data_IF_769965709615
#
_entry.id   IF_769965709615
#
_cell.length_a   1.000
_cell.length_b   1.000
_cell.length_c   1.000
_cell.angle_alpha   90.00
_cell.angle_beta   90.00
_cell.angle_gamma   90.00
#
_symmetry.space_group_name_H-M   'P 1'
#
loop_
_entity.id
_entity.type
_entity.pdbx_description
1 polymer ?
#
# COMPACT_ATOMS: atom_id res chain seq x y z
N UNK A 1 -6.34 -4.47 9.75
CA UNK A 1 -7.38 -4.51 8.64
C UNK A 1 -6.80 -6.31 8.28
N UNK A 2 -7.65 -7.14 7.33
CA UNK A 2 -7.04 -8.37 6.49
C UNK A 2 -7.90 -9.38 7.57
N UNK A 3 -6.99 -10.74 7.50
CA UNK A 3 -7.74 -11.62 8.31
C UNK A 3 -8.06 -11.26 9.90
N UNK A 4 -9.36 -11.68 10.27
CA UNK A 4 -10.16 -11.48 11.26
C UNK A 4 -9.44 -12.10 12.12
N UNK A 5 -8.93 -11.65 13.58
CA UNK A 5 -8.43 -12.61 14.57
C UNK A 5 -6.72 -13.47 14.05
N UNK A 6 -6.05 -13.33 13.27
CA UNK A 6 -5.11 -13.34 12.91
C UNK A 6 -3.53 -13.43 13.96
N UNK A 7 -3.39 -11.86 14.47
CA UNK A 7 -2.91 -11.59 15.25
C UNK A 7 -2.78 -12.12 16.09
N UNK A 8 -4.41 -12.42 17.24
CA UNK A 8 -4.14 -13.64 18.20
C UNK A 8 -3.62 -14.85 18.28
N UNK A 9 -3.86 -15.31 17.16
CA UNK A 9 -3.73 -16.38 16.65
C UNK A 9 -2.26 -16.77 16.40
N UNK A 10 -1.67 -15.66 16.14
CA UNK A 10 -0.15 -15.81 15.95
C UNK A 10 0.50 -15.17 17.47
N UNK A 11 0.08 -15.24 18.16
CA UNK A 11 0.85 -15.00 19.55
C UNK A 11 1.94 -15.65 19.98
N UNK A 12 2.08 -16.84 19.71
CA UNK A 12 3.40 -17.30 19.68
C UNK A 12 4.70 -17.38 19.07
N UNK A 13 4.09 -16.78 17.89
CA UNK A 13 5.12 -16.08 16.57
C UNK A 13 5.43 -14.86 16.66
N UNK A 14 4.56 -13.93 17.76
CA UNK A 14 4.61 -12.60 17.98
C UNK A 14 5.39 -11.94 19.05
N UNK A 15 6.01 -10.73 19.04
CA UNK A 15 6.86 -10.41 20.55
C UNK A 15 7.07 -9.03 20.40
N UNK A 16 6.38 -8.53 21.47
CA UNK A 16 6.73 -6.38 21.39
C UNK A 16 8.17 -6.29 21.55
N UNK A 17 8.38 -5.40 20.45
CA UNK A 17 9.71 -4.56 20.24
C UNK A 17 9.69 -3.14 20.10
N UNK A 18 11.05 -2.62 20.41
CA UNK A 18 10.76 -1.26 19.88
C UNK A 18 12.07 -1.42 18.58
N UNK A 19 11.15 -0.37 17.43
CA UNK A 19 12.00 -0.53 16.02
C UNK A 19 13.12 0.12 16.15
N UNK A 20 13.84 1.05 17.56
CA UNK A 20 15.13 1.29 17.51
C UNK A 20 16.06 -0.07 17.11
N UNK A 21 15.45 -1.32 17.78
CA UNK A 21 16.59 -2.39 17.53
C UNK A 21 16.87 -2.78 15.82
N UNK A 22 16.20 -2.09 14.95
CA UNK A 22 16.58 -2.24 13.64
C UNK A 22 17.65 -0.84 13.14
N UNK A 23 17.91 -0.08 14.21
CA UNK A 23 18.75 0.94 13.51
C UNK A 23 20.13 0.62 12.53
N UNK A 24 19.89 1.37 11.30
CA UNK A 24 21.49 0.95 10.19
C UNK A 24 20.35 0.45 9.39
N UNK A 25 19.17 -0.17 9.56
CA UNK A 25 18.50 -1.08 8.45
C UNK A 25 17.41 -0.10 7.49
N UNK A 26 17.11 -0.97 6.87
CA UNK A 26 15.77 -0.79 5.73
C UNK A 26 14.71 -1.05 6.53
N UNK A 27 13.55 -0.03 6.40
CA UNK A 27 12.00 -0.61 6.96
C UNK A 27 11.18 -0.31 5.65
N UNK A 28 10.46 -1.07 5.48
CA UNK A 28 8.88 -0.75 4.28
C UNK A 28 7.88 -0.52 4.93
N UNK A 29 7.44 0.85 4.93
CA UNK A 29 6.34 0.99 5.46
C UNK A 29 4.86 1.13 4.57
N UNK A 30 4.05 0.27 4.91
CA UNK A 30 2.40 0.98 4.60
C UNK A 30 1.85 2.05 4.82
N UNK A 31 2.01 2.69 3.81
CA UNK A 31 1.29 4.30 4.23
C UNK A 31 0.23 5.11 3.67
N UNK A 32 -0.80 3.74 3.33
CA UNK A 32 -2.27 4.15 3.38
C UNK A 32 -2.65 3.66 4.89
N UNK A 33 -2.15 2.95 6.23
CA UNK A 33 -2.29 2.41 7.07
C UNK A 33 -2.28 3.78 8.28
N UNK A 34 -1.15 4.72 7.81
CA UNK A 34 -0.86 6.28 8.61
C UNK A 34 -1.83 6.99 8.34
N UNK A 35 -1.82 7.27 6.50
CA UNK A 35 -2.91 7.98 5.94
C UNK A 35 -3.96 8.20 6.47
N UNK A 36 -4.81 6.79 7.03
CA UNK A 36 -6.14 6.85 7.17
C UNK A 36 -5.94 7.23 8.76
N UNK A 37 -5.07 6.70 9.81
CA UNK A 37 -4.94 7.20 10.88
C UNK A 37 -4.93 8.99 11.04
N UNK A 38 -3.95 9.74 10.47
CA UNK A 38 -3.97 10.83 10.18
C UNK A 38 -5.49 11.32 9.69
N UNK A 39 -5.79 11.03 8.51
CA UNK A 39 -7.00 11.51 8.21
C UNK A 39 -8.30 11.77 9.08
N UNK A 40 -8.03 10.64 10.14
CA UNK A 40 -9.19 10.53 11.05
C UNK A 40 -8.74 11.86 12.33
N UNK A 41 -7.68 12.58 12.61
CA UNK A 41 -7.66 13.80 13.11
C UNK A 41 -7.95 15.12 12.44
N UNK A 42 -8.22 14.67 11.04
CA UNK A 42 -8.82 16.22 10.56
C UNK A 42 -10.03 15.87 9.58
N UNK A 43 -10.77 14.74 9.88
CA UNK A 43 -11.53 13.92 9.28
C UNK A 43 -12.98 15.41 9.20
N UNK A 44 -13.23 15.85 9.88
CA UNK A 44 -14.36 17.46 9.86
C UNK A 44 -13.50 18.34 8.68
N UNK A 45 -12.64 18.52 8.60
CA UNK A 45 -12.25 19.90 7.74
C UNK A 45 -12.45 18.61 6.53
N UNK A 46 -11.66 17.41 5.98
CA UNK A 46 -12.19 17.02 5.08
C UNK A 46 -13.19 16.78 4.44
N UNK A 47 -14.09 16.48 4.99
CA UNK A 47 -15.81 16.50 4.98
C UNK A 47 -16.27 17.35 4.27
N UNK A 48 -15.96 18.62 4.86
CA UNK A 48 -15.90 20.17 4.58
C UNK A 48 -15.55 20.56 3.47
N UNK A 49 -14.78 19.99 2.76
CA UNK A 49 -13.74 20.07 1.75
C UNK A 49 -12.73 21.20 2.13
N UNK A 50 -12.52 21.42 3.26
CA UNK A 50 -11.38 22.44 3.92
C UNK A 50 -10.14 22.24 3.48
N UNK A 51 -9.13 23.02 3.34
CA UNK A 51 -7.68 22.69 2.69
C UNK A 51 -7.04 22.33 4.31
N UNK A 52 -5.95 21.28 4.03
CA UNK A 52 -5.65 20.73 5.18
C UNK A 52 -4.52 19.72 5.31
N UNK A 53 -3.27 19.98 5.89
CA UNK A 53 -1.96 19.10 5.75
C UNK A 53 -1.84 18.16 7.17
N UNK A 54 -2.82 18.20 8.13
CA UNK A 54 -2.83 17.37 9.22
C UNK A 54 -2.21 15.55 8.91
N UNK A 55 -3.00 15.71 8.08
CA UNK A 55 -2.50 13.78 7.81
C UNK A 55 -0.95 13.52 6.97
N UNK A 56 -0.44 14.55 6.79
CA UNK A 56 0.93 14.72 6.01
C UNK A 56 1.57 15.11 7.44
N UNK A 57 1.11 15.86 8.44
CA UNK A 57 2.01 16.11 9.79
C UNK A 57 2.41 14.77 10.26
N UNK A 58 1.06 14.11 10.73
CA UNK A 58 0.72 13.14 11.01
C UNK A 58 2.01 11.64 10.93
N UNK A 59 1.44 11.68 9.62
CA UNK A 59 2.88 10.36 8.27
C UNK A 59 4.29 11.21 9.10
N UNK A 60 4.41 12.40 9.08
CA UNK A 60 5.66 13.00 8.77
C UNK A 60 6.21 12.19 10.09
N UNK A 61 5.24 12.90 11.02
CA UNK A 61 5.85 12.48 12.70
C UNK A 61 6.13 11.08 12.89
N UNK A 62 5.85 9.87 12.00
CA UNK A 62 6.07 8.51 12.12
C UNK A 62 7.87 8.34 11.18
N UNK A 63 7.39 8.82 9.97
CA UNK A 63 8.80 9.21 9.40
C UNK A 63 10.20 9.68 9.97
N UNK A 64 10.05 10.64 10.38
CA UNK A 64 10.73 11.49 11.63
C UNK A 64 11.37 10.33 12.48
N UNK A 65 10.41 9.86 13.78
CA UNK A 65 10.82 9.26 14.38
C UNK A 65 11.47 8.13 13.93
N UNK A 66 11.59 7.62 13.10
CA UNK A 66 12.46 6.33 12.29
C UNK A 66 13.88 7.32 11.84
N UNK A 67 13.51 8.04 10.80
CA UNK A 67 14.77 8.80 10.72
C UNK A 67 15.76 9.11 12.00
N UNK A 68 15.23 9.03 13.13
CA UNK A 68 16.07 9.78 14.37
C UNK A 68 16.89 8.31 15.12
N UNK A 69 15.74 7.20 15.12
CA UNK A 69 16.68 5.94 15.08
C UNK A 69 17.61 5.23 14.26
N UNK A 70 17.93 6.55 13.28
CA UNK A 70 19.36 5.69 12.19
C UNK A 70 18.42 4.86 11.11
N UNK A 71 17.11 4.59 11.03
CA UNK A 71 16.55 3.89 10.33
C UNK A 71 16.11 4.88 8.90
N UNK A 72 16.65 3.83 7.81
CA UNK A 72 16.29 4.40 6.35
C UNK A 72 14.64 4.00 6.12
N UNK A 73 13.50 5.09 5.92
CA UNK A 73 12.18 4.40 5.76
C UNK A 73 11.97 4.43 4.06
N UNK A 74 11.59 3.09 3.61
CA UNK A 74 10.63 3.51 2.32
C UNK A 74 9.21 3.30 2.39
N UNK A 75 8.64 4.67 1.74
CA UNK A 75 7.12 4.62 1.94
C UNK A 75 6.28 4.18 1.30
N UNK A 76 5.63 2.98 0.83
CA UNK A 76 4.59 2.47 -0.46
C UNK A 76 3.76 2.86 -0.08
N UNK A 77 3.03 3.10 -1.75
CA UNK A 77 1.59 3.77 -1.66
C UNK A 77 0.49 2.66 -2.16
N UNK A 78 -0.37 2.62 -2.37
CA UNK A 78 -1.41 1.76 -3.79
C UNK A 78 -1.16 2.67 -4.87
N UNK A 79 -1.45 1.79 -5.61
CA UNK A 79 -1.54 2.44 -7.41
C UNK A 79 -2.41 1.51 -7.90
N UNK A 80 -2.88 1.08 -9.22
CA UNK A 80 -4.50 1.06 -9.60
C UNK A 80 -5.45 0.19 -8.65
N UNK A 81 -6.61 -0.01 -8.72
CA UNK A 81 -7.74 -0.88 -8.47
C UNK A 81 -7.20 -2.29 -8.96
N UNK A 82 -6.91 -3.09 -8.27
CA UNK A 82 -7.19 -4.76 -8.07
C UNK A 82 -8.68 -4.99 -8.97
N UNK A 83 -8.76 -5.61 -10.26
CA UNK A 83 -10.07 -6.34 -10.30
C UNK A 83 -10.65 -7.45 -8.95
N UNK A 84 -9.88 -8.27 -8.86
CA UNK A 84 -9.88 -9.09 -7.50
C UNK A 84 -10.61 -8.06 -5.96
N UNK A 85 -10.34 -7.26 -6.15
CA UNK A 85 -11.25 -6.36 -4.69
C UNK A 85 -11.96 -5.66 -5.22
N UNK A 86 -12.59 -5.36 -6.33
CA UNK A 86 -13.72 -3.94 -6.93
C UNK A 86 -14.87 -5.01 -5.97
N UNK A 87 -15.57 -5.86 -5.48
CA UNK A 87 -16.31 -5.60 -4.90
C UNK A 87 -16.42 -5.18 -3.58
N UNK A 88 -15.12 -5.71 -3.11
CA UNK A 88 -14.65 -5.00 -1.49
C UNK A 88 -14.50 -3.55 -1.54
N UNK A 89 -14.21 -2.86 -2.71
CA UNK A 89 -13.99 -1.42 -2.58
C UNK A 89 -15.35 -0.77 -3.10
N UNK A 90 -16.20 -1.49 -3.61
CA UNK A 90 -17.52 -1.11 -3.94
C UNK A 90 -18.40 -0.99 -2.30
N UNK A 91 -18.25 -2.22 -1.74
CA UNK A 91 -18.99 -2.45 -0.32
C UNK A 91 -18.27 -0.77 0.07
N UNK A 92 -17.15 -0.78 0.53
CA UNK A 92 -16.21 0.17 1.30
C UNK A 92 -16.94 2.05 0.81
N UNK A 93 -16.79 1.93 -0.72
CA UNK A 93 -18.11 3.47 -1.33
C UNK A 93 -19.23 3.24 -0.62
N UNK A 94 -20.19 2.58 -0.79
CA UNK A 94 -21.68 2.60 -0.36
C UNK A 94 -21.76 2.73 1.16
N UNK A 95 -20.85 2.17 1.73
CA UNK A 95 -21.10 2.14 3.46
C UNK A 95 -20.03 3.93 3.74
N UNK A 96 -19.24 4.69 2.86
CA UNK A 96 -18.94 5.48 3.33
C UNK A 96 -20.06 6.84 2.53
N UNK A 97 -20.75 6.49 1.53
CA UNK A 97 -21.85 7.62 1.45
C UNK A 97 -23.05 7.16 2.09
N UNK A 98 -23.24 6.00 2.90
CA UNK A 98 -24.35 6.26 3.57
C UNK A 98 -23.72 6.83 5.12
N UNK A 99 -22.39 6.60 5.20
CA UNK A 99 -22.13 7.23 6.51
C UNK A 99 -22.21 8.75 6.29
N UNK A 100 -21.58 9.56 5.24
CA UNK A 100 -22.23 10.76 4.95
C UNK A 100 -23.02 11.26 4.72
N UNK A 101 -23.95 10.54 4.05
CA UNK A 101 -25.49 10.99 4.06
C UNK A 101 -25.98 11.11 5.65
N UNK A 102 -26.13 10.45 6.56
CA UNK A 102 -26.23 9.87 8.09
C UNK A 102 -25.94 11.10 8.77
N UNK A 103 -24.54 11.12 8.33
CA UNK A 103 -24.05 12.20 9.19
C UNK A 103 -24.34 13.67 9.03
N UNK A 104 -25.12 13.98 7.52
CA UNK A 104 -25.31 15.45 6.63
C UNK A 104 -26.39 15.41 7.51
N UNK A 105 -27.32 14.68 7.43
CA UNK A 105 -28.86 14.89 8.51
C UNK A 105 -28.53 15.00 10.01
N UNK A 106 -27.59 14.49 10.53
CA UNK A 106 -27.13 14.97 12.26
C UNK A 106 -26.75 16.32 12.55
N UNK A 107 -25.83 16.87 11.45
CA UNK A 107 -25.43 17.87 11.39
C UNK A 107 -26.27 19.21 11.08
N UNK A 108 -27.80 18.59 9.97
CA UNK A 108 -28.77 19.83 10.11
C UNK A 108 -30.06 19.82 11.80
N UNK A 109 -29.90 18.64 11.71
CA UNK A 109 -30.52 18.28 13.93
C UNK A 109 -29.70 19.32 14.87
N UNK A 110 -28.29 19.78 14.39
CA UNK A 110 -27.51 20.22 15.05
C UNK A 110 -27.10 19.30 16.24
N UNK A 111 -26.93 17.81 16.21
CA UNK A 111 -26.48 16.61 16.45
C UNK A 111 -25.11 15.90 16.17
N UNK A 112 -23.96 17.49 16.55
CA UNK A 112 -22.33 17.45 16.03
C UNK A 112 -21.65 15.93 16.55
N UNK A 113 -21.88 15.62 17.91
CA UNK A 113 -21.26 14.94 18.49
C UNK A 113 -21.26 13.61 18.52
N UNK A 114 -22.57 13.41 17.82
CA UNK A 114 -22.98 11.99 16.61
C UNK A 114 -22.40 11.94 15.47
N UNK A 115 -23.13 12.92 14.84
CA UNK A 115 -22.43 12.72 13.28
C UNK A 115 -20.66 13.09 13.62
N UNK A 116 -19.85 13.14 14.25
CA UNK A 116 -18.30 13.23 14.61
C UNK A 116 -17.94 11.75 13.88
N UNK A 117 -18.75 11.02 14.65
CA UNK A 117 -18.31 9.09 14.83
C UNK A 117 -18.23 8.80 13.24
N UNK A 118 -19.93 9.57 12.52
CA UNK A 118 -20.03 9.32 11.03
C UNK A 118 -19.28 9.80 10.32
N UNK A 119 -18.83 11.07 10.42
CA UNK A 119 -17.73 12.14 8.97
C UNK A 119 -16.30 11.22 9.35
N UNK A 120 -15.97 10.89 10.54
CA UNK A 120 -14.47 9.78 10.29
C UNK A 120 -14.91 8.62 9.83
N UNK A 121 -15.84 8.02 9.12
CA UNK A 121 -16.31 7.02 8.65
C UNK A 121 -16.57 7.25 7.06
N UNK A 122 -16.47 8.14 6.94
CA UNK A 122 -16.84 9.08 5.79
C UNK A 122 -15.50 9.26 4.73
N UNK A 123 -14.63 9.18 5.63
CA UNK A 123 -13.14 9.90 5.04
C UNK A 123 -12.30 9.17 3.94
N UNK A 124 -12.56 9.45 2.80
CA UNK A 124 -11.57 8.39 2.03
C UNK A 124 -10.41 9.18 1.80
N UNK A 125 -8.71 8.49 1.51
CA UNK A 125 -7.78 8.95 1.07
C UNK A 125 -7.59 9.30 0.09
N UNK A 126 -7.81 9.76 -0.99
CA UNK A 126 -7.63 9.75 -2.06
C UNK A 126 -6.04 10.28 -2.49
N UNK A 127 -6.02 9.64 -3.99
CA UNK A 127 -4.73 10.18 -4.52
C UNK A 127 -3.84 11.67 -4.56
N UNK A 128 -4.82 12.57 -4.30
CA UNK A 128 -4.04 13.84 -4.06
C UNK A 128 -3.40 13.84 -2.65
N UNK A 129 -4.15 13.37 -1.47
CA UNK A 129 -3.46 13.36 -0.25
C UNK A 129 -1.77 12.51 -0.06
N UNK A 130 -2.17 11.37 -1.29
CA UNK A 130 -0.78 10.77 -0.92
C UNK A 130 0.14 11.25 -1.46
N UNK A 131 -0.09 12.02 -2.89
CA UNK A 131 1.07 13.20 -3.52
C UNK A 131 1.21 13.85 -2.60
N UNK A 132 0.60 14.61 -1.81
CA UNK A 132 0.91 15.80 -1.11
C UNK A 132 1.99 15.48 -0.27
N UNK A 133 1.53 13.93 0.44
CA UNK A 133 2.87 13.36 1.61
C UNK A 133 4.11 12.76 1.02
N UNK A 134 3.89 12.48 -0.68
CA UNK A 134 5.14 11.52 -1.53
C UNK A 134 6.21 13.30 -1.39
N UNK A 135 5.76 14.38 -1.98
CA UNK A 135 6.04 15.48 -2.25
C UNK A 135 7.02 16.09 -0.95
N UNK A 136 5.89 15.80 0.39
CA UNK A 136 6.95 16.10 1.84
C UNK A 136 7.92 15.39 2.00
N UNK A 137 7.73 13.86 1.70
CA UNK A 137 8.71 12.94 2.00
C UNK A 137 10.23 13.47 0.72
N UNK A 138 10.06 13.80 -0.60
CA UNK A 138 10.71 13.98 -1.53
C UNK A 138 11.73 15.16 -0.64
N UNK A 139 10.99 16.32 -0.37
CA UNK A 139 11.61 17.13 0.16
C UNK A 139 12.36 16.86 1.62
N UNK A 140 12.33 16.11 2.13
CA UNK A 140 12.81 15.45 3.62
C UNK A 140 13.81 14.07 2.87
N UNK A 141 14.24 14.10 1.44
CA UNK A 141 14.91 13.09 1.21
C UNK A 141 14.82 11.35 1.85
N UNK A 142 13.43 11.16 1.68
CA UNK A 142 12.38 10.18 2.27
C UNK A 142 12.29 9.58 0.59
N UNK A 143 12.88 7.84 0.60
CA UNK A 143 12.59 7.10 -0.47
C UNK A 143 10.59 7.08 -0.39
N UNK A 144 9.82 7.38 -1.40
CA UNK A 144 8.48 7.10 -1.91
C UNK A 144 8.77 5.59 -3.16
N UNK A 145 7.51 5.00 -3.38
CA UNK A 145 7.62 4.32 -4.13
C UNK A 145 5.66 3.85 -4.57
N UNK A 146 5.28 4.19 -5.22
CA UNK A 146 3.83 3.75 -5.71
C UNK A 146 3.61 2.30 -5.85
N UNK A 147 2.96 1.13 -6.17
CA UNK A 147 3.24 0.18 -6.28
C UNK A 147 1.97 0.03 -7.35
N UNK A 148 2.45 -1.24 -7.76
CA UNK A 148 1.20 -0.89 -9.44
C UNK A 148 0.25 -1.26 -8.96
N UNK A 149 -0.21 -1.71 -8.13
CA UNK A 149 -1.94 -2.31 -7.73
C UNK A 149 -1.51 -1.80 -6.19
N UNK A 150 -1.46 -3.11 -5.46
CA UNK A 150 -1.36 -2.89 -4.24
C UNK A 150 -0.02 -2.78 -3.45
N UNK A 151 -0.06 -1.73 -2.45
CA UNK A 151 1.04 -1.46 -1.64
C UNK A 151 1.92 -3.09 -0.84
N UNK A 152 0.38 -3.98 -0.38
CA UNK A 152 0.86 -5.53 0.24
C UNK A 152 1.47 -6.12 -0.46
N UNK A 153 1.56 -6.52 -2.25
CA UNK A 153 2.79 -7.41 -2.46
C UNK A 153 3.48 -6.52 -2.63
N UNK A 154 3.68 -5.26 -2.96
CA UNK A 154 5.19 -3.87 -3.16
C UNK A 154 6.09 -3.91 -1.51
N UNK A 155 5.65 -4.22 -0.53
CA UNK A 155 6.06 -4.50 0.56
C UNK A 155 6.38 -5.90 1.07
N UNK A 156 5.45 -7.08 0.42
CA UNK A 156 6.23 -7.99 0.76
C UNK A 156 7.59 -8.54 -0.39
N UNK A 157 7.39 -8.17 -1.48
CA UNK A 157 8.60 -8.22 -2.83
C UNK A 157 9.97 -7.70 -1.95
N UNK A 158 9.95 -6.09 -1.58
CA UNK A 158 11.03 -5.59 -0.69
C UNK A 158 11.93 -6.37 0.02
N UNK A 159 10.45 -7.18 1.18
CA UNK A 159 11.14 -8.05 2.45
C UNK A 159 11.89 -9.30 2.08
N UNK A 160 11.01 -10.16 0.63
CA UNK A 160 11.13 -10.96 -0.02
C UNK A 160 12.93 -11.04 -0.21
N UNK A 161 13.10 -10.05 -1.64
CA UNK A 161 14.35 -9.43 -2.34
C UNK A 161 15.60 -8.76 -1.18
N UNK A 162 14.92 -8.93 0.01
CA UNK A 162 16.38 -8.51 1.24
C UNK A 162 16.14 -6.89 1.25
N UNK A 163 15.48 -6.04 0.48
CA UNK A 163 15.64 -4.37 0.48
C UNK A 163 15.39 -4.03 2.26
N UNK A 164 14.43 -4.46 2.49
CA UNK A 164 13.78 -4.28 3.83
C UNK A 164 13.71 -5.15 4.72
N UNK A 165 14.63 -5.12 6.09
CA UNK A 165 14.58 -6.04 7.01
C UNK A 165 13.11 -5.97 7.63
N UNK A 166 12.42 -5.22 7.88
CA UNK A 166 10.82 -4.98 8.72
C UNK A 166 10.07 -4.62 7.65
N UNK A 167 9.04 -4.81 7.45
CA UNK A 167 7.44 -4.20 6.96
C UNK A 167 6.83 -3.44 8.19
N UNK A 168 6.60 -2.23 8.10
CA UNK A 168 5.71 -1.71 9.23
C UNK A 168 3.95 -1.62 8.42
N UNK A 169 3.04 -2.13 8.96
CA UNK A 169 1.34 -1.92 8.58
C UNK A 169 0.53 -2.13 10.06
N UNK A 170 -0.78 -2.13 9.58
CA UNK A 170 -1.70 -2.81 10.36
C UNK A 170 -2.28 -4.08 9.56
N UNK A 171 -2.49 -4.48 8.49
CA UNK A 171 -2.96 -5.37 7.71
C UNK A 171 -2.05 -7.02 7.61
N UNK A 172 -2.79 -7.52 8.54
CA UNK A 172 -2.09 -8.96 8.63
C UNK A 172 -2.30 -9.21 7.55
N UNK A 173 -2.69 -9.63 6.45
CA UNK A 173 -2.66 -10.27 5.01
C UNK A 173 -1.22 -10.47 4.75
N UNK A 174 -0.13 -9.03 4.81
CA UNK A 174 0.86 -9.34 4.50
C UNK A 174 1.72 -10.65 4.74
N UNK A 175 1.39 -11.10 5.75
CA UNK A 175 2.05 -12.27 6.50
C UNK A 175 1.56 -13.48 5.72
N UNK A 176 0.56 -13.51 4.50
CA UNK A 176 0.35 -14.62 3.56
C UNK A 176 1.27 -14.31 2.02
N UNK A 177 1.83 -12.98 1.64
CA UNK A 177 2.26 -12.48 0.67
C UNK A 177 4.11 -12.99 0.90
N UNK A 178 4.24 -13.57 2.27
CA UNK A 178 5.10 -13.99 3.09
C UNK A 178 6.46 -12.80 3.70
N UNK A 179 6.02 -11.77 3.78
CA UNK A 179 7.02 -10.72 4.53
C UNK A 179 7.83 -11.71 5.63
N UNK A 180 9.01 -11.75 5.88
CA UNK A 180 9.67 -12.39 7.26
C UNK A 180 9.09 -11.87 8.28
N UNK A 181 9.30 -10.60 8.41
CA UNK A 181 9.10 -9.76 9.82
C UNK A 181 8.07 -8.75 9.24
N UNK A 182 7.15 -8.59 9.96
CA UNK A 182 6.08 -7.64 10.26
C UNK A 182 6.00 -6.72 11.60
N UNK A 183 6.14 -5.79 11.52
CA UNK A 183 5.67 -5.14 12.91
C UNK A 183 4.50 -4.49 12.89
N UNK A 184 3.31 -4.42 13.27
CA UNK A 184 2.00 -4.11 13.48
C UNK A 184 2.00 -3.34 14.67
N UNK A 185 0.82 -2.35 14.75
CA UNK A 185 0.32 -1.85 15.90
C UNK A 185 1.46 -0.92 16.84
N UNK A 186 2.13 -0.49 15.76
CA UNK A 186 3.42 0.67 15.99
C UNK A 186 2.81 2.08 16.15
N UNK A 187 3.27 2.45 17.21
CA UNK A 187 2.87 3.51 18.53
C UNK A 187 4.02 4.66 17.92
N UNK A 188 3.83 5.84 17.89
CA UNK A 188 5.09 7.15 17.67
C UNK A 188 6.08 7.02 18.33
N UNK A 189 6.18 6.38 19.62
CA UNK A 189 7.43 6.19 20.29
C UNK A 189 8.08 4.90 19.48
N UNK A 190 7.93 4.20 18.47
CA UNK A 190 8.18 2.80 17.61
C UNK A 190 8.36 2.04 18.43
N UNK A 191 7.12 1.78 19.32
CA UNK A 191 6.92 0.26 20.08
C UNK A 191 5.90 -0.18 19.63
N UNK A 192 5.82 -1.58 18.83
CA UNK A 192 5.04 -2.71 18.24
C UNK A 192 5.06 -3.92 18.82
N UNK A 193 4.24 -4.90 17.90
CA UNK A 193 3.92 -6.11 17.91
C UNK A 193 4.79 -6.56 16.88
N UNK A 194 6.11 -7.43 16.81
CA UNK A 194 6.51 -8.10 15.79
C UNK A 194 6.03 -9.52 15.37
N UNK A 195 6.01 -10.15 14.12
CA UNK A 195 5.75 -11.52 13.79
C UNK A 195 7.00 -11.46 13.04
N UNK A 196 7.56 -12.46 13.06
CA UNK A 196 8.49 -13.14 12.59
C UNK A 196 8.22 -14.57 11.93
N UNK A 197 8.14 -14.60 10.55
CA UNK A 197 7.21 -15.77 9.66
C UNK A 197 8.00 -16.87 10.12
N UNK A 198 9.31 -17.02 10.23
CA UNK A 198 10.37 -18.46 10.95
C UNK A 198 9.27 -19.21 12.26
N UNK A 199 8.65 -18.24 12.98
CA UNK A 199 7.95 -18.71 14.23
C UNK A 199 6.46 -19.28 14.10
N UNK A 200 5.68 -19.06 12.89
CA UNK A 200 4.29 -19.36 12.65
C UNK A 200 4.50 -20.68 12.94
N UNK A 201 5.06 -21.47 12.53
CA UNK A 201 4.98 -23.20 12.53
C UNK A 201 4.34 -23.02 14.25
N UNK A 202 5.11 -22.46 15.38
CA UNK A 202 4.57 -22.32 16.65
C UNK A 202 3.17 -22.48 17.06
N UNK A 203 2.93 -21.19 16.24
CA UNK A 203 1.65 -20.61 16.26
C UNK A 203 0.74 -21.67 15.77
N UNK A 204 0.54 -22.41 14.82
CA UNK A 204 0.29 -23.37 14.40
C UNK A 204 0.48 -24.71 15.15
N UNK A 205 1.28 -24.66 16.02
CA UNK A 205 1.81 -26.02 16.44
C UNK A 205 2.04 -27.35 15.53
N UNK A 206 2.87 -26.85 14.25
CA UNK A 206 3.17 -28.07 13.52
C UNK A 206 4.90 -27.99 13.89
N UNK A 207 5.46 -28.97 13.61
CA UNK A 207 6.72 -29.18 13.51
C UNK A 207 7.38 -28.69 12.62
N UNK A 208 8.12 -28.33 12.31
CA UNK A 208 9.12 -27.33 11.35
C UNK A 208 9.60 -28.16 9.53
N UNK A 209 9.13 -29.36 9.67
CA UNK A 209 9.38 -30.48 8.95
C UNK A 209 7.73 -30.75 7.99
N UNK A 210 6.75 -30.23 8.94
CA UNK A 210 5.09 -30.66 8.12
C UNK A 210 4.78 -28.81 8.11
N UNK A 211 5.56 -27.57 7.80
CA UNK A 211 5.04 -26.85 7.98
C UNK A 211 5.55 -26.07 6.39
N UNK A 212 4.94 -25.70 5.48
CA UNK A 212 4.99 -24.97 4.65
C UNK A 212 4.12 -23.28 4.35
N UNK A 213 4.73 -22.34 3.69
CA UNK A 213 4.18 -21.34 3.81
C UNK A 213 2.76 -21.45 2.98
N UNK A 214 2.46 -22.26 2.11
CA UNK A 214 1.04 -22.65 1.07
C UNK A 214 0.53 -22.72 2.15
N UNK A 215 0.44 -24.19 3.02
CA UNK A 215 -0.29 -24.61 4.12
C UNK A 215 -1.11 -23.62 5.14
N UNK A 216 0.31 -22.03 5.39
CA UNK A 216 -0.08 -21.04 6.23
C UNK A 216 -1.26 -19.90 5.52
N UNK A 217 -1.01 -19.85 4.17
CA UNK A 217 -1.89 -19.22 3.06
C UNK A 217 -2.81 -19.82 3.02
N UNK A 218 -3.13 -21.50 2.68
CA UNK A 218 -4.76 -22.12 2.65
C UNK A 218 -5.22 -22.08 3.94
N UNK A 219 -5.00 -21.88 5.22
CA UNK A 219 -5.67 -22.06 6.40
C UNK A 219 -6.01 -20.23 6.55
N UNK A 220 -5.81 -19.29 5.70
CA UNK A 220 -5.82 -18.16 6.02
C UNK A 220 -6.97 -17.76 4.87
N UNK A 221 -6.83 -18.24 3.81
CA UNK A 221 -7.50 -18.00 2.49
C UNK A 221 -8.80 -18.67 2.91
N UNK A 222 -8.78 -19.90 3.85
CA UNK A 222 -10.18 -20.47 4.46
C UNK A 222 -10.88 -19.36 5.34
N UNK A 223 -9.84 -19.13 5.98
CA UNK A 223 -10.75 -18.19 7.31
C UNK A 223 -11.02 -16.88 6.61
N UNK A 224 -11.42 -16.71 5.49
CA UNK A 224 -11.97 -15.60 5.26
C UNK A 224 -10.95 -14.49 4.77
N UNK A 225 -10.35 -13.62 3.87
CA UNK A 225 -9.17 -12.82 3.16
C UNK A 225 -10.58 -11.80 2.43
N UNK A 226 -9.65 -10.48 1.89
CA UNK A 226 -9.98 -9.78 0.98
C UNK A 226 -10.58 -10.30 -0.32
N UNK A 227 -9.71 -11.00 -1.00
CA UNK A 227 -9.97 -11.94 -1.99
C UNK A 227 -10.99 -12.99 -2.35
N UNK A 228 -11.29 -13.24 -1.30
CA UNK A 228 -12.63 -14.56 -1.00
C UNK A 228 -12.98 -14.75 0.34
N UNK A 229 -14.03 -14.51 0.69
CA UNK A 229 -15.05 -14.69 1.85
C UNK A 229 -14.68 -16.15 2.51
N UNK A 230 -14.68 -16.77 3.85
CA UNK A 230 -14.90 -17.67 3.86
C UNK A 230 -16.29 -18.10 4.08
N UNK A 231 -16.48 -19.56 4.42
CA UNK A 231 -17.26 -20.28 4.34
C UNK A 231 -18.31 -20.67 5.51
N UNK A 232 -19.34 -20.59 5.57
CA UNK A 232 -20.39 -20.94 7.02
C UNK A 232 -19.42 -21.30 7.85
N UNK A 233 -19.62 -20.79 9.27
CA UNK A 233 -18.68 -21.57 10.44
C UNK A 233 -17.15 -22.35 10.21
N UNK A 234 -16.98 -21.40 8.84
CA UNK A 234 -15.20 -22.07 8.74
C UNK A 234 -14.40 -20.55 9.47
N UNK A 235 -13.33 -20.76 10.13
CA UNK A 235 -12.65 -19.58 10.55
C UNK A 235 -10.79 -20.52 11.03
N UNK A 236 -10.16 -19.68 11.57
CA UNK A 236 -8.77 -19.86 11.42
C UNK A 236 -8.61 -20.97 12.47
N UNK A 237 -9.40 -21.24 13.78
CA UNK A 237 -9.23 -23.15 14.32
C UNK A 237 -9.57 -23.67 13.37
N UNK A 238 -10.27 -23.75 12.77
CA UNK A 238 -11.26 -25.08 11.46
C UNK A 238 -10.58 -25.27 10.48
N UNK A 239 -10.07 -24.30 10.07
CA UNK A 239 -9.14 -23.84 8.42
C UNK A 239 -7.49 -24.56 9.19
N UNK A 240 -6.97 -24.13 10.34
CA UNK A 240 -5.85 -24.71 10.97
C UNK A 240 -5.99 -26.56 11.28
N UNK A 241 -7.08 -26.65 11.88
CA UNK A 241 -7.45 -28.01 11.94
C UNK A 241 -7.34 -28.79 10.80
N UNK A 242 -8.23 -28.63 9.65
CA UNK A 242 -8.21 -29.21 8.82
C UNK A 242 -6.58 -29.26 7.80
N UNK A 243 -6.08 -27.88 7.54
CA UNK A 243 -4.48 -28.16 6.69
C UNK A 243 -3.71 -28.59 7.27
N UNK A 244 -3.70 -29.00 8.81
CA UNK A 244 -3.10 -29.60 9.69
C UNK A 244 -3.30 -30.98 9.28
N UNK A 245 -3.99 -31.26 9.06
CA UNK A 245 -4.32 -33.28 8.55
C UNK A 245 -4.38 -33.90 7.56
N UNK A 246 -4.90 -32.82 6.15
CA UNK A 246 -4.71 -33.08 4.81
C UNK A 246 -3.33 -33.33 4.51
N UNK A 247 -3.02 -34.54 4.13
CA UNK A 247 -2.23 -35.10 2.83
C UNK A 247 -2.34 -34.78 1.82
N UNK A 248 -3.12 -34.18 1.29
CA UNK A 248 -3.37 -34.26 -0.01
C UNK A 248 -2.55 -32.65 -0.85
N UNK A 249 -2.02 -33.16 -1.33
CA UNK A 249 -1.05 -31.85 -2.09
C UNK A 249 -1.94 -31.15 -2.80
N UNK A 250 -2.68 -31.47 -3.57
CA UNK A 250 -4.20 -30.85 -4.28
C UNK A 250 -5.19 -30.35 -3.43
N UNK A 251 -5.01 -29.08 -3.04
CA UNK A 251 -5.83 -28.23 -2.20
C UNK A 251 -7.11 -28.16 -3.06
N UNK A 252 -7.54 -28.52 -3.94
CA UNK A 252 -8.96 -28.75 -4.44
C UNK A 252 -9.31 -29.88 -3.95
N UNK A 253 -8.60 -31.09 -4.72
CA UNK A 253 -9.10 -32.28 -4.19
C UNK A 253 -9.30 -32.47 -2.30
N UNK A 254 -8.50 -31.80 -1.76
CA UNK A 254 -8.46 -31.85 0.03
C UNK A 254 -9.58 -30.91 -0.06
N UNK A 255 -10.32 -29.28 -0.46
CA UNK A 255 -11.56 -28.77 -0.08
C UNK A 255 -12.51 -29.78 -0.31
N UNK A 256 -12.74 -30.58 -1.34
CA UNK A 256 -13.91 -31.45 -1.21
C UNK A 256 -14.08 -31.90 -0.06
N UNK A 257 -13.27 -32.52 0.48
CA UNK A 257 -13.46 -33.26 1.70
C UNK A 257 -13.64 -32.62 2.98
N UNK A 258 -13.47 -31.23 3.07
CA UNK A 258 -13.91 -30.14 4.13
C UNK A 258 -15.20 -30.41 5.00
N UNK A 259 -16.08 -30.83 4.41
CA UNK A 259 -17.30 -30.96 5.52
C UNK A 259 -16.95 -32.55 6.25
N UNK A 260 -16.58 -33.34 5.43
CA UNK A 260 -16.88 -34.99 6.05
C UNK A 260 -15.52 -34.98 7.17
N UNK A 261 -14.38 -34.31 6.99
CA UNK A 261 -13.67 -33.75 7.87
C UNK A 261 -13.71 -33.24 8.87
N UNK A 262 -14.89 -32.39 9.32
CA UNK A 262 -14.87 -31.26 10.20
C UNK A 262 -16.28 -31.51 11.09
N UNK A 263 -17.03 -32.59 10.68
CA UNK A 263 -18.58 -33.46 11.11
C UNK A 263 -19.37 -32.03 10.42
N UNK A 264 -19.33 -31.24 9.84
CA UNK A 264 -20.27 -30.75 9.06
C UNK A 264 -20.75 -31.20 7.75
N UNK A 265 -21.63 -32.18 7.85
CA UNK A 265 -22.19 -32.66 6.99
C UNK A 265 -23.43 -31.49 6.04
N UNK A 266 -23.46 -30.31 6.73
CA UNK A 266 -24.06 -29.41 5.72
C UNK A 266 -23.69 -28.54 5.03
N UNK A 267 -22.17 -28.96 5.53
CA UNK A 267 -21.13 -27.84 4.27
C UNK A 267 -20.79 -28.24 2.94
N UNK A 268 -21.10 -27.41 2.26
CA UNK A 268 -20.97 -28.30 0.38
C UNK A 268 -19.94 -26.80 0.36
N UNK A 269 -18.55 -27.51 -0.40
CA UNK A 269 -18.19 -26.25 -0.91
C UNK A 269 -18.32 -26.89 -2.72
N UNK A 270 -18.42 -25.66 -2.72
CA UNK A 270 -18.89 -25.63 -4.43
C UNK A 270 -17.76 -25.56 -5.52
N UNK A 271 -17.67 -25.99 -6.37
CA UNK A 271 -16.54 -25.56 -8.10
C UNK A 271 -16.44 -24.26 -8.17
N UNK A 272 -17.08 -23.54 -7.76
CA UNK A 272 -17.23 -22.01 -7.51
C UNK A 272 -16.42 -21.32 -6.74
N UNK A 273 -16.60 -21.97 -5.50
CA UNK A 273 -15.67 -21.82 -3.99
C UNK A 273 -13.87 -22.15 -4.45
N UNK A 274 -13.57 -23.36 -5.34
CA UNK A 274 -12.29 -23.57 -5.55
C UNK A 274 -11.95 -22.76 -6.42
N UNK A 275 -12.34 -22.53 -7.27
CA UNK A 275 -12.06 -21.49 -8.58
C UNK A 275 -11.51 -20.46 -7.71
N UNK A 276 -11.95 -19.71 -7.22
CA UNK A 276 -12.15 -18.73 -6.53
C UNK A 276 -10.73 -18.86 -5.28
N UNK A 277 -10.88 -19.97 -4.88
CA UNK A 277 -9.94 -20.08 -3.81
C UNK A 277 -8.52 -19.87 -4.61
N UNK A 278 -8.47 -20.48 -5.64
CA UNK A 278 -7.35 -20.63 -6.54
C UNK A 278 -6.90 -19.29 -7.01
N UNK A 279 -7.64 -18.56 -7.19
CA UNK A 279 -7.75 -17.18 -7.72
C UNK A 279 -6.73 -16.07 -6.62
N UNK A 280 -7.65 -16.36 -5.19
CA UNK A 280 -7.34 -15.66 -4.20
C UNK A 280 -5.45 -16.35 -4.02
N UNK A 281 -5.34 -17.39 -3.99
CA UNK A 281 -4.01 -18.03 -3.95
C UNK A 281 -3.06 -17.42 -4.92
N UNK A 282 -3.49 -17.42 -6.10
CA UNK A 282 -2.56 -16.99 -7.11
C UNK A 282 -2.03 -15.62 -6.92
N UNK A 283 -3.47 -14.68 -6.13
CA UNK A 283 -2.82 -12.78 -5.42
C UNK A 283 -1.94 -13.09 -4.71
N UNK A 284 -1.92 -13.75 -3.34
CA UNK A 284 -1.14 -13.94 -2.81
C UNK A 284 0.54 -14.22 -3.15
N UNK A 285 0.52 -14.85 -4.11
CA UNK A 285 2.10 -15.50 -4.78
C UNK A 285 2.57 -14.73 -5.78
N UNK A 286 1.55 -14.17 -6.67
CA UNK A 286 2.21 -13.78 -7.96
C UNK A 286 1.78 -12.56 -8.72
N UNK A 287 0.98 -11.73 -7.39
CA UNK A 287 0.54 -10.24 -7.82
C UNK A 287 1.73 -8.97 -8.37
N UNK A 288 1.58 -8.12 -9.22
CA UNK A 288 2.28 -7.56 -9.82
C UNK A 288 3.06 -6.69 -9.25
N UNK A 289 4.40 -6.28 -9.89
CA UNK A 289 5.12 -5.50 -7.92
C UNK A 289 5.80 -4.92 -9.22
N UNK A 290 6.55 -3.79 -8.86
CA UNK A 290 7.14 -3.04 -9.22
C UNK A 290 8.90 -3.21 -8.78
N UNK A 291 10.39 -3.77 -9.62
CA UNK A 291 11.27 -3.80 -9.36
C UNK A 291 11.73 -2.32 -9.32
N UNK A 292 12.65 -1.77 -8.52
CA UNK A 292 13.00 -0.58 -8.60
C UNK A 292 14.56 -0.33 -9.26
N UNK A 293 15.10 -1.82 -9.06
CA UNK A 293 16.41 -2.11 -9.72
C UNK A 293 16.66 -2.10 -11.37
N UNK A 294 15.37 -3.27 -11.63
CA UNK A 294 15.19 -3.59 -12.91
C UNK A 294 14.20 -2.47 -13.91
N UNK A 295 14.07 -1.65 -12.93
CA UNK A 295 12.77 -0.80 -13.63
C UNK A 295 11.75 -1.34 -14.66
N UNK A 296 11.44 -2.20 -14.26
CA UNK A 296 10.44 -3.12 -14.33
C UNK A 296 9.09 -3.97 -13.68
N UNK A 297 8.15 -3.97 -14.57
CA UNK A 297 6.85 -4.75 -14.03
C UNK A 297 7.47 -6.38 -14.04
N UNK A 298 7.25 -6.86 -12.72
CA UNK A 298 7.37 -8.37 -12.62
C UNK A 298 6.12 -8.83 -11.36
N UNK A 299 6.65 -10.13 -11.08
CA UNK A 299 5.70 -11.23 -9.80
C UNK A 299 6.28 -10.61 -8.77
N UNK A 300 5.42 -10.80 -7.75
CA UNK A 300 6.04 -11.15 -6.36
C UNK A 300 7.10 -12.35 -6.58
N UNK A 301 6.16 -13.43 -6.77
CA UNK A 301 7.28 -14.37 -6.72
C UNK A 301 7.43 -14.83 -8.37
N UNK A 302 8.47 -15.61 -8.70
CA UNK A 302 8.76 -15.98 -9.91
C UNK A 302 7.04 -16.89 -10.67
N UNK A 303 6.49 -16.37 -11.80
CA UNK A 303 5.11 -17.56 -11.93
C UNK A 303 5.76 -18.20 -12.53
N UNK A 304 4.99 -19.78 -12.29
CA UNK A 304 5.51 -21.09 -13.11
C UNK A 304 5.15 -20.96 -14.35
N UNK A 305 6.12 -21.75 -15.36
CA UNK A 305 5.91 -21.82 -16.76
C UNK A 305 4.22 -22.26 -17.19
N UNK A 306 3.68 -22.76 -16.37
CA UNK A 306 2.33 -23.08 -16.91
C UNK A 306 1.50 -21.94 -15.85
N UNK A 307 1.06 -21.26 -15.55
CA UNK A 307 0.14 -20.13 -14.81
C UNK A 307 0.04 -19.09 -15.77
N UNK A 308 -0.83 -18.23 -15.51
CA UNK A 308 -0.83 -17.31 -16.51
C UNK A 308 -1.23 -16.16 -15.42
N UNK A 309 -0.70 -14.89 -15.48
CA UNK A 309 -1.18 -13.85 -14.99
C UNK A 309 -2.17 -13.13 -14.30
N UNK A 310 -2.95 -13.25 -13.22
CA UNK A 310 -4.35 -13.10 -12.89
C UNK A 310 -4.50 -11.47 -13.82
N UNK A 311 -3.50 -10.59 -13.95
CA UNK A 311 -3.44 -9.23 -14.37
C UNK A 311 -3.07 -9.39 -15.83
N UNK A 312 -4.08 -8.77 -16.21
CA UNK A 312 -3.59 -8.74 -17.84
C UNK A 312 -3.79 -7.54 -18.80
N UNK A 313 -3.76 -6.08 -17.46
CA UNK A 313 -3.98 -5.35 -18.21
C UNK A 313 -1.81 -4.48 -17.95
N UNK A 314 -1.60 -5.07 -18.82
CA UNK A 314 0.23 -4.45 -19.51
C UNK A 314 0.38 -3.06 -18.95
N UNK A 315 0.44 -2.27 -18.05
CA UNK A 315 1.44 -1.06 -18.16
C UNK A 315 2.23 -1.21 -18.81
N UNK A 316 2.65 -0.23 -19.98
CA UNK A 316 4.03 -0.01 -20.49
C UNK A 316 5.33 -0.26 -19.69
N UNK A 317 6.55 -0.33 -19.82
CA UNK A 317 7.65 0.37 -18.78
C UNK A 317 7.74 1.57 -18.63
N UNK A 318 7.41 2.59 -19.56
CA UNK A 318 7.37 3.92 -19.15
C UNK A 318 6.59 4.30 -18.20
N UNK A 319 5.05 4.08 -18.72
CA UNK A 319 4.07 4.24 -17.34
C UNK A 319 4.08 3.26 -16.14
N UNK A 320 5.15 2.69 -16.16
CA UNK A 320 5.23 2.05 -14.90
C UNK A 320 6.30 2.27 -14.20
N UNK A 321 7.10 3.13 -14.74
CA UNK A 321 8.12 3.77 -13.99
C UNK A 321 7.61 5.18 -13.49
N UNK A 322 6.67 5.95 -14.15
CA UNK A 322 6.38 7.15 -14.05
C UNK A 322 5.31 6.81 -12.49
N UNK A 323 4.42 5.84 -13.03
CA UNK A 323 3.61 5.07 -12.05
C UNK A 323 4.53 5.50 -10.54
N UNK A 324 5.55 4.05 -10.65
CA UNK A 324 6.30 4.07 -9.39
C UNK A 324 7.14 5.19 -8.50
N UNK A 325 6.93 6.28 -9.35
CA UNK A 325 7.84 7.52 -9.24
C UNK A 325 6.47 8.52 -8.45
N UNK A 326 5.42 8.02 -8.49
CA UNK A 326 4.31 9.07 -8.34
C UNK A 326 3.48 9.81 -9.35
N UNK A 327 4.01 10.33 -10.30
CA UNK A 327 4.26 11.32 -10.96
C UNK A 327 3.01 11.49 -12.41
N UNK A 328 2.12 9.63 -12.07
CA UNK A 328 1.00 9.65 -12.63
C UNK A 328 0.11 9.34 -11.61
N UNK A 329 -1.29 9.48 -11.79
CA UNK A 329 -2.68 9.43 -10.89
C UNK A 329 -2.80 7.78 -11.18
N UNK A 330 -2.80 7.31 -9.83
CA UNK A 330 -2.82 5.72 -10.80
C UNK A 330 -4.47 5.39 -10.97
N UNK A 331 -5.25 6.31 -10.95
CA UNK A 331 -6.33 5.70 -11.61
C UNK A 331 -6.87 6.46 -13.20
N UNK A 332 -6.61 7.48 -13.39
CA UNK A 332 -6.39 8.78 -14.85
C UNK A 332 -5.18 7.85 -15.47
N UNK A 333 -3.58 7.84 -14.93
CA UNK A 333 -2.78 7.47 -15.64
C UNK A 333 -3.18 9.15 -16.36
N UNK A 334 -2.64 10.08 -15.89
CA UNK A 334 -3.00 11.63 -16.26
C UNK A 334 -1.47 11.87 -15.49
N UNK A 335 -0.20 12.31 -15.66
CA UNK A 335 0.39 12.74 -15.39
C UNK A 335 -0.04 13.85 -14.38
N UNK A 336 0.57 14.12 -12.96
CA UNK A 336 0.01 14.83 -12.12
C UNK A 336 1.29 15.75 -11.17
N UNK A 337 2.20 15.00 -11.31
CA UNK A 337 3.51 15.80 -10.79
C UNK A 337 5.07 15.57 -11.74
N UNK A 338 6.20 15.95 -11.88
CA UNK A 338 7.04 15.82 -12.67
C UNK A 338 8.45 15.98 -12.04
N UNK A 339 8.24 14.96 -11.07
CA UNK A 339 9.90 14.72 -9.73
C UNK A 339 10.80 14.52 -10.84
N UNK A 340 10.91 13.51 -11.82
CA UNK A 340 11.92 13.37 -13.06
C UNK A 340 12.97 14.54 -13.30
N UNK A 341 11.87 15.64 -14.37
CA UNK A 341 12.10 16.30 -15.07
C UNK A 341 12.68 17.54 -13.32
N UNK A 342 12.08 17.84 -12.15
CA UNK A 342 12.77 18.36 -11.38
C UNK A 342 14.44 17.80 -10.53
N UNK A 343 14.41 16.84 -10.61
CA UNK A 343 15.32 15.77 -10.51
C UNK A 343 16.91 16.29 -11.69
N UNK A 344 16.13 16.03 -12.98
CA UNK A 344 17.11 16.00 -14.27
C UNK A 344 17.62 17.72 -14.04
N UNK A 345 16.54 18.63 -13.63
CA UNK A 345 16.70 20.04 -13.84
C UNK A 345 17.73 20.38 -12.35
N UNK A 346 17.58 20.07 -11.28
CA UNK A 346 18.50 19.82 -10.25
C UNK A 346 19.97 19.06 -10.57
N UNK A 347 20.20 18.26 -11.19
CA UNK A 347 21.21 17.53 -11.51
C UNK A 347 22.04 18.56 -12.72
N UNK A 348 20.88 18.71 -13.45
CA UNK A 348 21.68 19.64 -14.68
C UNK A 348 22.34 21.21 -14.08
N UNK A 349 21.70 21.35 -12.69
CA UNK A 349 21.86 22.92 -12.20
C UNK A 349 23.08 22.78 -11.10
N UNK A 350 23.10 21.41 -10.31
CA UNK A 350 24.03 21.17 -9.52
C UNK A 350 25.20 20.45 -10.23
N UNK A 351 25.33 20.07 -11.71
CA UNK A 351 26.39 19.38 -12.02
C UNK A 351 26.59 17.93 -11.88
N UNK A 352 25.23 17.33 -11.71
CA UNK A 352 25.65 15.56 -11.30
C UNK A 352 25.61 14.86 -12.40
N UNK A 353 26.56 14.60 -13.11
CA UNK A 353 26.43 14.10 -14.81
C UNK A 353 26.18 12.43 -14.30
N UNK A 354 25.34 11.78 -15.33
CA UNK A 354 24.85 10.26 -14.99
C UNK A 354 25.80 9.36 -16.47
N UNK A 355 26.34 8.20 -16.10
CA UNK A 355 27.13 7.92 -17.56
C UNK A 355 25.92 7.27 -18.18
N UNK A 356 25.44 7.72 -18.71
CA UNK A 356 25.42 6.98 -20.21
C UNK A 356 23.94 7.90 -20.99
N UNK A 357 24.95 8.18 -22.33
CA UNK A 357 24.38 8.16 -23.27
C UNK A 357 25.55 8.49 -24.67
N UNK A 358 26.33 7.60 -24.84
CA UNK A 358 27.05 8.35 -26.66
C UNK A 358 25.86 7.30 -28.18
N UNK A 359 24.73 7.72 -28.27
CA UNK A 359 24.15 7.48 -29.16
C UNK A 359 25.03 7.95 -30.68
N UNK A 360 25.06 6.79 -31.56
CA UNK A 360 25.38 7.08 -33.07
C UNK A 360 24.15 7.04 -33.59
N UNK A 361 24.33 8.09 -34.79
CA UNK A 361 23.12 8.71 -35.20
C UNK A 361 23.14 7.95 -36.44
N UNK A 362 22.41 7.98 -37.51
CA UNK A 362 22.22 7.73 -39.15
C UNK A 362 20.84 8.17 -39.76
N UNK A 363 21.19 9.07 -40.28
CA UNK A 363 19.51 9.46 -40.77
C UNK A 363 19.10 8.85 -42.31
N UNK A 364 17.95 8.81 -42.20
CA UNK A 364 17.18 8.71 -44.07
C UNK A 364 16.23 9.40 -43.73
N UNK A 365 16.32 10.04 -44.78
CA UNK A 365 14.92 10.91 -45.39
C UNK A 365 14.26 10.65 -46.23
N UNK A 366 12.64 10.69 -46.20
CA UNK A 366 11.49 11.12 -46.97
C UNK A 366 10.96 10.01 -47.99
N UNK A 367 9.44 9.99 -47.90
CA UNK A 367 8.54 9.01 -48.84
C UNK A 367 6.69 9.39 -48.30
N UNK A 368 6.28 10.23 -48.83
CA UNK A 368 5.23 10.30 -49.01
C UNK A 368 3.93 9.68 -49.26
N UNK A 369 2.90 9.81 -49.02
CA UNK A 369 1.51 9.75 -49.31
C UNK A 369 0.11 9.73 -47.89
N UNK A 370 -0.89 10.32 -48.84
CA UNK A 370 -1.96 11.55 -48.26
C UNK A 370 -3.06 10.16 -48.83
N UNK A 371 -4.02 9.76 -47.35
CA UNK A 371 -5.26 9.69 -47.52
C UNK A 371 -5.93 9.69 -46.72
N UNK A 372 -7.13 10.16 -47.11
CA UNK A 372 -8.46 10.63 -46.14
C UNK A 372 -9.73 9.42 -45.70
N UNK A 373 -11.20 10.27 -44.83
CA UNK A 373 -11.58 9.87 -44.02
C UNK A 373 -11.67 8.47 -43.35
N UNK A 374 -12.25 8.15 -42.70
CA UNK A 374 -14.01 8.71 -42.01
C UNK A 374 -14.45 8.79 -40.74
N UNK A 375 -15.22 9.62 -40.60
CA UNK A 375 -16.21 10.44 -39.04
C UNK A 375 -17.07 9.16 -38.77
N UNK A 376 -17.32 8.64 -37.46
CA UNK A 376 -18.48 8.33 -37.34
C UNK A 376 -18.71 8.75 -35.52
N UNK A 377 -19.35 9.91 -35.52
CA UNK A 377 -19.62 10.11 -34.32
C UNK A 377 -20.86 8.67 -33.01
N UNK A 378 -20.78 8.43 -32.43
CA UNK A 378 -21.50 7.46 -31.76
C UNK A 378 -22.09 8.53 -30.06
N UNK A 379 -23.32 9.36 -30.36
CA UNK A 379 -23.89 9.45 -28.95
C UNK A 379 -24.31 8.19 -28.32
N UNK A 380 -23.93 8.61 -26.66
CA UNK A 380 -24.40 7.54 -25.60
C UNK A 380 -25.02 8.79 -25.15
N UNK A 381 -26.00 8.66 -24.38
CA UNK A 381 -27.14 9.39 -23.42
C UNK A 381 -26.75 9.10 -22.13
N UNK A 382 -26.65 10.58 -21.51
CA UNK A 382 -26.46 11.18 -20.43
C UNK A 382 -27.76 10.74 -19.30
N UNK A 383 -27.40 9.68 -18.15
CA UNK A 383 -28.56 9.58 -17.35
C UNK A 383 -28.60 10.29 -16.29
N UNK A 384 -29.24 11.31 -16.19
CA UNK A 384 -29.14 12.51 -14.82
C UNK A 384 -29.80 11.07 -14.17
N UNK A 385 -29.18 11.26 -12.98
CA UNK A 385 -29.94 10.99 -11.79
C UNK A 385 -29.51 12.36 -10.61
N UNK A 386 -29.98 12.56 -9.89
CA UNK A 386 -30.38 13.96 -9.17
C UNK A 386 -29.44 13.68 -8.12
N UNK A 387 -28.33 14.62 -8.30
CA UNK A 387 -27.36 14.61 -6.91
C UNK A 387 -27.43 16.14 -6.68
N UNK A 388 -28.42 15.93 -5.07
CA UNK A 388 -28.69 17.15 -4.28
C UNK A 388 -27.08 17.35 -3.97
N UNK A 389 -27.04 18.66 -3.99
CA UNK A 389 -25.32 19.50 -3.90
C UNK A 389 -25.26 19.61 -2.23
N UNK A 390 -24.63 18.13 -1.72
CA UNK A 390 -24.53 17.78 -0.30
C UNK A 390 -23.27 18.36 0.56
N UNK A 391 -22.44 19.06 -0.59
CA UNK A 391 -21.09 20.02 -0.38
C UNK A 391 -21.09 21.73 -0.44
N UNK A 392 -22.49 21.52 -0.87
CA UNK A 392 -23.47 23.57 -0.52
C UNK A 392 -23.59 23.13 1.02
N UNK A 393 -24.18 22.11 1.53
CA UNK A 393 -24.71 22.07 2.59
C UNK A 393 -24.10 22.02 4.03
N UNK A 394 -22.75 21.37 3.71
CA UNK A 394 -21.77 21.64 4.71
C UNK A 394 -21.04 23.19 4.73
N UNK A 395 -21.03 23.66 3.70
CA UNK A 395 -21.20 25.34 4.07
C UNK A 395 -21.96 26.43 4.47
N UNK A 396 -22.91 25.85 4.24
CA UNK A 396 -23.91 26.66 4.86
C UNK A 396 -24.03 27.09 6.35
N UNK A 397 -23.78 26.08 7.18
CA UNK A 397 -23.45 25.95 8.95
C UNK A 397 -22.27 27.64 9.33
N UNK A 398 -21.37 27.82 8.20
CA UNK A 398 -20.02 29.10 8.54
C UNK A 398 -20.80 30.00 8.75
N UNK A 399 -21.89 30.39 8.09
CA UNK A 399 -22.67 31.87 8.24
C UNK A 399 -23.27 32.43 9.38
N UNK A 400 -23.62 31.44 10.29
CA UNK A 400 -24.06 31.19 11.26
C UNK A 400 -23.11 31.37 12.55
N UNK A 401 -22.23 30.47 12.26
CA UNK A 401 -21.09 30.79 13.86
C UNK A 401 -19.86 31.57 13.53
N UNK A 402 -20.18 32.30 12.31
CA UNK A 402 -18.98 33.69 12.15
C UNK A 402 -20.07 34.22 12.61
N UNK A 403 -20.84 34.39 13.32
CA UNK A 403 -22.17 35.89 14.03
C UNK A 403 -21.93 35.49 15.29
N UNK A 404 -21.83 34.59 15.98
CA UNK A 404 -21.72 34.58 16.91
C UNK A 404 -20.03 34.65 17.83
N UNK A 405 -19.15 33.89 16.93
CA UNK A 405 -17.81 34.10 17.24
C UNK A 405 -17.32 35.91 17.00
N UNK A 406 -17.97 36.67 16.12
CA UNK A 406 -17.80 38.01 16.18
C UNK A 406 -18.10 38.98 17.58
N UNK A 407 -18.67 38.35 18.37
CA UNK A 407 -19.19 39.32 20.00
C UNK A 407 -17.96 38.73 21.00
N UNK A 408 -17.02 37.87 20.95
CA UNK A 408 -16.36 37.40 21.76
C UNK A 408 -14.85 37.72 21.45
N UNK A 409 -14.30 38.37 21.44
CA UNK A 409 -12.65 38.19 21.29
C UNK A 409 -12.23 39.60 20.73
N UNK A 410 -11.84 40.68 21.81
CA UNK A 410 -11.42 41.77 21.60
C UNK A 410 -10.23 41.39 22.82
N UNK A 411 -9.07 41.95 22.20
CA UNK A 411 -7.07 41.67 22.97
C UNK A 411 -6.75 40.41 22.56
N UNK A 412 -5.74 40.33 21.82
CA UNK A 412 -4.44 40.80 22.75
C UNK A 412 -3.59 40.49 21.35
N UNK A 413 -2.58 41.77 21.28
CA UNK A 413 -1.55 41.41 19.38
C UNK A 413 -0.58 41.11 20.08
N UNK A 414 0.34 40.03 19.58
CA UNK A 414 1.36 40.20 18.68
C UNK A 414 1.48 39.81 17.13
N UNK A 415 2.01 40.85 16.32
CA UNK A 415 2.17 40.33 15.18
C UNK A 415 3.58 39.53 15.24
N UNK A 416 3.95 38.94 14.00
CA UNK A 416 5.29 38.95 13.09
C UNK A 416 7.07 38.79 13.43
N UNK A 417 7.35 37.62 13.59
CA UNK A 417 9.01 38.04 12.88
C UNK A 417 9.23 36.80 12.07
N UNK A 418 9.44 36.96 11.11
CA UNK A 418 9.95 36.14 9.91
C UNK A 418 11.43 36.06 10.44
N UNK A 419 12.37 34.72 10.56
CA UNK A 419 13.84 35.23 10.65
C UNK A 419 13.75 33.24 9.50
N UNK A 420 14.29 33.76 7.97
CA UNK A 420 14.64 32.89 7.21
C UNK A 420 16.37 32.85 7.80
N UNK A 421 16.58 31.58 8.74
CA UNK A 421 17.97 30.98 8.60
C UNK A 421 18.52 29.82 7.63
N UNK A 422 18.77 30.32 6.74
CA UNK A 422 19.51 29.97 5.83
C UNK A 422 20.88 29.07 6.72
N UNK A 423 20.74 27.99 6.37
CA UNK A 423 22.28 27.29 6.95
C UNK A 423 21.33 25.83 7.09
N UNK A 424 21.27 25.29 6.81
CA UNK A 424 21.46 23.48 6.95
C UNK A 424 20.16 22.85 5.61
N UNK A 425 21.24 22.67 4.47
CA UNK A 425 20.45 22.28 3.05
C UNK A 425 21.92 21.52 2.39
N UNK A 426 22.10 20.00 2.83
CA UNK A 426 22.33 18.62 2.53
C UNK A 426 22.99 17.88 3.31
N UNK A 427 22.72 16.94 2.71
CA UNK A 427 22.88 16.14 1.61
C UNK A 427 21.27 14.76 0.67
N UNK A 428 21.01 15.88 -0.15
CA UNK A 428 20.32 15.32 -1.05
C UNK A 428 20.95 14.31 -2.27
N UNK A 429 22.49 14.44 -2.15
CA UNK A 429 23.39 13.81 -2.61
C UNK A 429 23.67 12.07 -2.43
N UNK A 430 22.64 11.40 -1.59
CA UNK A 430 22.92 10.53 -0.85
C UNK A 430 22.06 9.19 -2.01
N UNK A 431 20.86 9.60 -2.06
CA UNK A 431 19.70 8.46 -2.55
C UNK A 431 20.15 8.12 -3.91
N UNK A 432 20.80 8.79 -4.64
CA UNK A 432 20.92 8.77 -6.21
C UNK A 432 22.32 7.95 -6.83
N UNK A 433 23.31 8.66 -5.50
CA UNK A 433 24.89 7.98 -5.70
C UNK A 433 25.12 6.47 -5.26
N UNK A 434 23.65 5.78 -4.34
CA UNK A 434 24.01 4.46 -4.05
C UNK A 434 23.44 3.51 -4.58
N UNK A 435 21.87 3.99 -5.36
CA UNK A 435 21.75 3.44 -6.37
C UNK A 435 22.63 2.42 -7.94
N UNK A 436 23.06 3.41 -8.23
CA UNK A 436 24.12 3.21 -9.12
C UNK A 436 25.45 2.59 -8.80
N UNK A 437 25.36 2.39 -7.42
CA UNK A 437 26.77 1.56 -7.08
C UNK A 437 26.49 -0.05 -6.90
N UNK A 438 25.28 -0.34 -6.83
CA UNK A 438 24.95 -1.79 -6.89
C UNK A 438 24.96 -2.32 -8.19
N UNK A 439 25.31 -1.91 -9.34
CA UNK A 439 25.75 -2.45 -10.82
C UNK A 439 27.18 -2.87 -11.37
N UNK A 440 27.81 -3.21 -10.05
CA UNK A 440 29.22 -3.75 -10.14
C UNK A 440 29.07 -5.32 -9.55
N UNK A 441 28.67 -6.66 -11.11
CA UNK A 441 29.14 -7.92 -10.81
C UNK A 441 30.13 -8.45 -10.13
N UNK A 442 30.30 -9.13 -9.30
CA UNK A 442 30.99 -10.15 -8.42
C UNK A 442 31.32 -10.54 -9.48
N UNK A 443 32.67 -10.82 -10.17
CA UNK A 443 33.08 -11.89 -10.78
C UNK A 443 33.78 -12.70 -9.97
N UNK A 444 32.97 -14.34 -10.22
CA UNK A 444 33.56 -15.29 -9.68
C UNK A 444 34.79 -15.89 -10.44
N UNK A 445 36.07 -15.74 -10.18
CA UNK A 445 36.71 -16.44 -10.86
C UNK A 445 37.85 -17.76 -9.64
N UNK A 446 37.58 -18.50 -9.52
CA UNK A 446 38.86 -19.28 -8.82
C UNK A 446 39.26 -19.13 -7.92
N UNK A 447 39.02 -20.28 -6.56
CA UNK A 447 40.00 -20.92 -5.91
C UNK A 447 40.98 -20.49 -4.94
N UNK A 448 41.02 -20.56 -3.50
CA UNK A 448 41.66 -21.53 -2.63
C UNK A 448 41.31 -21.47 -1.35
N UNK A 449 41.70 -22.68 -0.74
CA UNK A 449 42.05 -22.58 0.59
C UNK A 449 42.67 -21.76 1.48
N UNK A 450 41.88 -21.70 2.57
CA UNK A 450 42.92 -21.48 3.64
C UNK A 450 41.87 -21.45 5.04
N UNK A 451 42.93 -21.90 6.13
CA UNK A 451 42.17 -22.00 7.77
C UNK A 451 42.57 -20.97 8.53
N UNK A 452 41.84 -21.36 9.99
CA UNK A 452 42.04 -20.23 10.59
C UNK A 452 40.81 -19.60 10.98
N UNK A 453 40.37 -19.39 12.27
CA UNK A 453 40.58 -19.99 13.33
C UNK A 453 40.58 -19.13 14.27
N UNK A 454 39.18 -19.20 15.27
CA UNK A 454 38.97 -18.58 17.04
C UNK A 454 37.59 -18.31 16.87
#
# INVERSE_FOLDING_TARGET
MGISGLLPFLEKASKPVNISQYSGCTVVVDTYCWLHKGAFSCAEKLARGEQTDQYVLYCMKYVNMLLSHNIKPILVFDGRHLPAKAETEKTRKERRDTNRKKAAELLRADRVDEARSLIRRCVDVTHDMASALIERCHNAGVDCIVAPYEADAQLAYFSLIGVAQVVITEDSDLLLFGCKKVLFKMDPCGNGLLVDQSLIPLAMKQPLDQFSLDKFRYMCILSGCDYLPSLPGIGLAKSCKFIKRTADDNICRALSRLGAYLNMNNLVVTQEYKDKFMVALSMFKYQPVYDPFKRCLTTLTPLPESERLPIDEGLSPETSLQLALGNLNPFTLVKTDNIEEELNHLRTVYGITSPANKSESLDVVDGSEESVLDQTSLNIEDDADANIDIDHLFGEIDERENQTRKKNNSRNPFSKTSIVNKSQLTPLCGALAKIAKLSTPINESNGEVSRYGC
#
